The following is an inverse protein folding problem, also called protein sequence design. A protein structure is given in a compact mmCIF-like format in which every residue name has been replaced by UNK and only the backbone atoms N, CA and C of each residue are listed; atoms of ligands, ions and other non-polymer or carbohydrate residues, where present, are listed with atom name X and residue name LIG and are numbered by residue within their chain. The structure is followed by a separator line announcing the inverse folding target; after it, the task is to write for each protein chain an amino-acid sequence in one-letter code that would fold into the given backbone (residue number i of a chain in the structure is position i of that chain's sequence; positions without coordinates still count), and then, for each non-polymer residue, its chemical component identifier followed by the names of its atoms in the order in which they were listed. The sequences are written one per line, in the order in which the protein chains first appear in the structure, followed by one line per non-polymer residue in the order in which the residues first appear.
data_IF_964735504917
#
_entry.id   IF_964735504917
#
_cell.length_a   1.000
_cell.length_b   1.000
_cell.length_c   1.000
_cell.angle_alpha   90.00
_cell.angle_beta   90.00
_cell.angle_gamma   90.00
#
_symmetry.space_group_name_H-M   'P 1'
#
loop_
_entity.id
_entity.type
_entity.pdbx_description
1 polymer ?
#
# COMPACT_ATOMS: atom_id res chain seq x y z
N UNK A 1 15.13 -20.36 -8.28
CA UNK A 1 13.31 -19.77 -7.78
C UNK A 1 12.34 -20.78 -8.52
N UNK A 2 11.26 -20.80 -7.72
CA UNK A 2 10.50 -21.78 -7.81
C UNK A 2 9.56 -21.26 -9.31
N UNK A 3 9.71 -22.12 -10.25
CA UNK A 3 8.63 -21.40 -11.15
C UNK A 3 7.55 -20.99 -10.79
N UNK A 4 6.52 -21.79 -9.95
CA UNK A 4 5.23 -20.83 -9.81
C UNK A 4 5.50 -19.34 -9.22
N UNK A 5 6.56 -19.05 -8.42
CA UNK A 5 6.63 -17.95 -7.63
C UNK A 5 7.16 -16.92 -9.17
N UNK A 6 8.06 -17.73 -9.79
CA UNK A 6 8.16 -16.45 -11.22
C UNK A 6 7.01 -16.13 -11.99
N UNK A 7 6.08 -16.87 -12.17
CA UNK A 7 4.55 -16.83 -12.85
C UNK A 7 4.18 -15.73 -11.80
N UNK A 8 4.16 -16.01 -10.76
CA UNK A 8 3.43 -15.15 -10.34
C UNK A 8 3.93 -13.57 -9.79
N UNK A 9 5.31 -13.44 -9.74
CA UNK A 9 6.76 -12.21 -9.92
C UNK A 9 5.87 -11.60 -11.67
N UNK A 10 5.39 -12.43 -12.16
CA UNK A 10 5.38 -11.78 -13.84
C UNK A 10 3.89 -11.43 -14.13
N UNK A 11 3.33 -11.55 -13.07
CA UNK A 11 1.80 -10.73 -13.39
C UNK A 11 1.04 -10.74 -12.17
N UNK A 12 1.80 -9.03 -12.34
CA UNK A 12 0.99 -8.57 -10.84
C UNK A 12 -0.10 -8.23 -11.06
N UNK A 13 -1.28 -8.16 -11.80
CA UNK A 13 -2.66 -8.56 -11.95
C UNK A 13 -2.67 -9.47 -10.63
N UNK A 14 -2.11 -11.07 -11.21
CA UNK A 14 -2.78 -12.20 -10.16
C UNK A 14 -2.19 -11.32 -9.03
N UNK A 15 -1.46 -10.54 -8.54
CA UNK A 15 -0.77 -10.41 -7.07
C UNK A 15 -1.96 -9.59 -6.52
N UNK A 16 -2.33 -8.23 -6.99
CA UNK A 16 -3.32 -7.64 -6.55
C UNK A 16 -4.66 -7.92 -6.33
N UNK A 17 -5.15 -9.09 -7.27
CA UNK A 17 -6.88 -9.60 -7.35
C UNK A 17 -6.56 -10.88 -6.68
N UNK A 18 -5.47 -11.43 -6.83
CA UNK A 18 -5.68 -12.86 -5.95
C UNK A 18 -4.97 -13.33 -4.53
N UNK A 19 -4.36 -12.21 -4.45
CA UNK A 19 -3.60 -12.38 -3.06
C UNK A 19 -4.23 -10.80 -2.10
N UNK A 20 -4.06 -9.73 -2.69
CA UNK A 20 -3.64 -8.59 -1.61
C UNK A 20 -5.86 -8.31 -1.30
N UNK A 21 -6.36 -8.29 -2.51
CA UNK A 21 -7.97 -8.10 -2.38
C UNK A 21 -8.68 -8.71 -1.73
N UNK A 22 -8.65 -10.02 -2.01
CA UNK A 22 -9.31 -10.78 -1.26
C UNK A 22 -8.95 -10.58 0.18
N UNK A 23 -7.85 -10.24 0.81
CA UNK A 23 -7.68 -10.05 2.30
C UNK A 23 -7.53 -8.86 2.55
N UNK A 24 -7.82 -7.62 1.96
CA UNK A 24 -7.73 -6.61 2.34
C UNK A 24 -8.59 -5.59 3.54
N UNK A 25 -9.68 -6.53 3.30
CA UNK A 25 -10.62 -6.02 4.22
C UNK A 25 -10.36 -6.36 5.88
N UNK A 26 -10.42 -7.64 5.65
CA UNK A 26 -9.67 -8.57 6.89
C UNK A 26 -8.42 -7.59 7.21
N UNK A 27 -7.47 -7.52 6.48
CA UNK A 27 -6.18 -6.84 7.45
C UNK A 27 -6.61 -5.73 7.96
N UNK A 28 -7.38 -4.48 6.93
CA UNK A 28 -7.80 -3.52 7.70
C UNK A 28 -8.56 -3.33 8.84
N UNK A 29 -9.55 -4.44 9.46
CA UNK A 29 -10.15 -4.45 10.65
C UNK A 29 -9.39 -5.15 11.50
N UNK A 30 -8.19 -5.96 11.04
CA UNK A 30 -7.39 -6.27 12.11
C UNK A 30 -6.48 -5.27 12.84
N UNK A 31 -5.90 -4.31 11.55
CA UNK A 31 -4.80 -3.59 12.78
C UNK A 31 -5.24 -2.11 12.52
N UNK A 32 -6.16 -1.88 11.68
CA UNK A 32 -7.18 -0.74 12.25
C UNK A 32 -8.08 -0.56 12.79
N UNK A 33 -8.94 -1.87 12.55
CA UNK A 33 -10.51 -1.70 13.34
C UNK A 33 -11.54 -1.08 12.67
N UNK A 34 -10.81 -1.03 11.25
CA UNK A 34 -11.86 -0.13 10.03
C UNK A 34 -12.44 -1.18 8.85
N UNK A 35 -13.42 -0.98 8.50
CA UNK A 35 -13.86 -1.27 7.21
C UNK A 35 -14.56 -0.10 6.10
N UNK A 36 -13.80 -0.46 5.22
CA UNK A 36 -13.64 0.90 4.25
C UNK A 36 -15.11 0.76 3.46
N UNK A 37 -15.90 2.10 3.42
CA UNK A 37 -17.16 1.94 2.93
C UNK A 37 -17.03 2.14 0.87
N UNK A 38 -15.72 2.40 0.36
CA UNK A 38 -15.31 2.46 -0.88
C UNK A 38 -13.97 1.96 -1.26
N UNK A 39 -13.84 0.79 -1.69
CA UNK A 39 -12.68 0.08 -2.12
C UNK A 39 -12.45 -0.03 -4.11
N UNK A 40 -11.25 0.44 -4.06
CA UNK A 40 -10.87 0.24 -5.78
C UNK A 40 -9.61 -0.24 -6.04
N UNK A 41 -9.45 -1.00 -7.18
CA UNK A 41 -8.20 -1.34 -7.34
C UNK A 41 -7.85 -0.83 -8.67
N UNK A 42 -6.64 -0.86 -9.11
CA UNK A 42 -5.60 -0.30 -10.43
C UNK A 42 -6.60 0.80 -11.02
N UNK A 43 -6.75 1.75 -10.13
CA UNK A 43 -7.23 2.84 -10.41
C UNK A 43 -6.52 3.97 -10.99
N UNK A 44 -6.94 4.81 -12.19
CA UNK A 44 -6.32 5.40 -13.04
C UNK A 44 -6.65 6.89 -13.17
N UNK A 45 -5.51 7.59 -12.80
CA UNK A 45 -5.59 9.23 -12.40
C UNK A 45 -5.20 10.14 -13.37
N UNK A 46 -6.05 10.99 -14.10
CA UNK A 46 -5.29 11.78 -14.79
C UNK A 46 -5.31 13.01 -14.30
N UNK A 47 -3.81 14.19 -15.01
CA UNK A 47 -4.33 15.19 -14.65
C UNK A 47 -3.36 15.77 -15.98
N UNK A 48 -4.09 16.22 -16.87
CA UNK A 48 -3.03 16.91 -18.09
C UNK A 48 -2.81 15.86 -18.94
N UNK A 49 -1.55 15.89 -18.89
CA UNK A 49 -0.66 14.76 -19.89
C UNK A 49 -0.34 13.71 -18.76
N UNK A 50 -0.47 13.87 -17.63
CA UNK A 50 0.17 12.81 -16.76
C UNK A 50 -1.03 12.00 -16.24
N UNK A 51 -0.50 10.23 -15.71
CA UNK A 51 -1.42 9.83 -15.48
C UNK A 51 -0.35 8.62 -13.91
N UNK A 52 -0.98 8.44 -13.00
CA UNK A 52 -0.80 7.56 -12.03
C UNK A 52 -1.81 6.63 -11.73
N UNK A 53 -1.17 5.15 -11.51
CA UNK A 53 -2.46 3.88 -11.10
C UNK A 53 -2.33 4.19 -9.38
N UNK A 54 -3.25 4.11 -9.07
CA UNK A 54 -3.37 2.96 -7.46
C UNK A 54 -4.00 1.84 -7.79
N UNK A 55 -2.68 0.75 -6.82
CA UNK A 55 -3.04 -0.20 -7.40
C UNK A 55 -4.51 -0.94 -6.02
N UNK A 56 -4.43 -0.28 -4.84
CA UNK A 56 -5.95 -0.94 -4.34
C UNK A 56 -6.05 0.26 -3.21
N UNK A 57 -7.54 0.94 -3.10
CA UNK A 57 -7.07 2.11 -2.72
C UNK A 57 -8.92 2.22 -1.67
N UNK A 58 -8.91 1.69 -0.46
CA UNK A 58 -10.16 1.96 0.51
C UNK A 58 -10.21 3.21 1.18
N UNK A 59 -11.37 3.73 1.09
CA UNK A 59 -11.88 4.90 2.33
C UNK A 59 -13.06 4.53 3.16
N UNK A 60 -12.59 5.40 4.03
CA UNK A 60 -13.56 4.89 5.18
C UNK A 60 -13.98 6.68 5.05
N UNK A 61 -14.63 7.10 6.36
CA UNK A 61 -15.24 8.22 6.42
C UNK A 61 -13.92 9.64 6.39
N UNK A 62 -12.98 8.83 7.66
CA UNK A 62 -11.93 9.55 7.56
C UNK A 62 -10.30 9.35 7.19
N UNK A 63 -10.47 8.06 6.75
CA UNK A 63 -9.44 7.96 6.36
C UNK A 63 -9.28 7.38 4.73
N UNK A 64 -8.30 7.12 3.98
CA UNK A 64 -7.79 6.54 2.83
C UNK A 64 -6.75 6.02 3.00
N UNK A 65 -6.88 4.36 2.86
CA UNK A 65 -5.87 3.90 2.67
C UNK A 65 -4.98 3.50 1.08
N UNK A 66 -3.65 3.55 0.72
CA UNK A 66 -3.28 3.22 -0.46
C UNK A 66 -2.36 2.59 -0.46
N UNK A 67 -2.50 1.52 -1.07
CA UNK A 67 -1.85 0.37 -1.48
C UNK A 67 -0.93 0.36 -2.38
N UNK A 68 0.11 0.07 -2.51
CA UNK A 68 1.46 -0.26 -3.76
C UNK A 68 1.72 -1.36 -3.51
N UNK A 69 1.67 -2.23 -4.59
CA UNK A 69 1.57 -3.74 -4.67
C UNK A 69 2.91 -3.94 -6.04
N UNK A 70 4.40 -4.62 -5.32
CA UNK A 70 4.94 -4.21 -6.20
C UNK A 70 5.30 -6.36 -6.03
N UNK A 71 5.67 -6.54 -7.31
CA UNK A 71 6.18 -7.79 -7.21
C UNK A 71 8.02 -8.16 -6.97
N UNK A 72 8.76 -7.04 -7.11
CA UNK A 72 9.85 -6.99 -6.26
C UNK A 72 10.14 -5.86 -5.34
N UNK A 73 9.76 -6.08 -4.05
CA UNK A 73 9.78 -5.38 -3.56
C UNK A 73 10.90 -4.37 -3.47
N UNK A 74 11.96 -5.36 -2.76
CA UNK A 74 13.23 -4.86 -2.55
C UNK A 74 13.87 -3.91 -4.04
N UNK A 75 13.62 -3.80 -4.87
CA UNK A 75 14.30 -3.07 -5.95
C UNK A 75 14.40 -1.99 -5.61
N UNK A 76 15.40 -1.64 -6.07
CA UNK A 76 16.11 -0.31 -5.84
C UNK A 76 15.83 0.64 -6.51
N UNK A 77 14.99 2.09 -6.01
CA UNK A 77 14.26 3.02 -6.36
C UNK A 77 12.46 2.98 -6.63
N UNK A 78 12.23 1.82 -5.62
CA UNK A 78 10.76 1.25 -5.83
C UNK A 78 10.08 2.20 -4.94
N UNK A 79 10.38 2.40 -3.57
CA UNK A 79 10.25 2.78 -2.63
C UNK A 79 9.66 4.85 -2.77
N UNK A 80 11.08 5.14 -3.31
CA UNK A 80 11.23 6.51 -3.41
C UNK A 80 9.90 6.57 -4.59
N UNK A 81 9.77 5.82 -5.33
CA UNK A 81 9.08 5.96 -6.59
C UNK A 81 7.54 6.24 -5.69
N UNK A 82 7.08 5.26 -4.62
CA UNK A 82 5.96 5.05 -4.09
C UNK A 82 5.84 6.96 -3.31
N UNK A 83 6.97 7.08 -2.79
CA UNK A 83 6.76 8.29 -1.87
C UNK A 83 6.98 9.55 -2.90
N UNK A 84 7.36 9.54 -4.21
CA UNK A 84 6.83 10.64 -5.80
C UNK A 84 5.43 10.69 -5.22
N UNK A 85 5.00 9.16 -5.57
CA UNK A 85 3.65 8.82 -5.88
C UNK A 85 2.21 9.90 -4.77
N UNK A 86 2.60 9.81 -3.78
CA UNK A 86 1.92 9.76 -2.68
C UNK A 86 2.21 11.62 -2.17
N UNK A 87 2.99 11.92 -2.97
CA UNK A 87 3.67 13.49 -2.71
C UNK A 87 2.60 14.14 -4.29
N UNK A 88 2.56 13.83 -5.04
CA UNK A 88 1.82 14.37 -5.84
C UNK A 88 0.65 14.36 -6.35
N UNK A 89 -0.03 13.27 -5.24
CA UNK A 89 -1.38 12.50 -5.52
C UNK A 89 -2.18 13.67 -5.04
N UNK A 90 -2.49 14.61 -4.49
CA UNK A 90 -3.29 15.79 -4.42
C UNK A 90 -3.33 16.40 -5.58
N UNK A 91 -2.89 16.53 -6.19
CA UNK A 91 -2.85 17.19 -8.11
C UNK A 91 -3.54 16.02 -8.77
N UNK A 92 -3.79 14.99 -8.30
CA UNK A 92 -4.12 13.97 -9.30
C UNK A 92 -5.63 13.67 -8.58
N UNK A 93 -6.13 13.97 -7.22
CA UNK A 93 -7.11 13.42 -6.22
C UNK A 93 -7.47 14.77 -5.52
N UNK A 94 -8.17 15.46 -5.60
CA UNK A 94 -8.12 17.01 -4.76
C UNK A 94 -8.51 16.40 -3.47
N UNK A 95 -9.41 15.53 -3.78
CA UNK A 95 -10.69 15.37 -2.68
C UNK A 95 -9.63 14.68 -1.23
N UNK A 96 -8.53 14.01 -1.83
CA UNK A 96 -7.66 13.23 -0.82
C UNK A 96 -7.29 14.17 0.50
N UNK A 97 -7.04 15.89 0.37
CA UNK A 97 -7.15 16.33 1.41
C UNK A 97 -8.18 16.58 2.62
N UNK A 98 -9.01 16.07 2.49
CA UNK A 98 -9.63 15.77 3.42
C UNK A 98 -9.74 14.24 4.29
N UNK A 99 -8.95 13.72 3.75
CA UNK A 99 -8.51 12.15 4.68
C UNK A 99 -7.18 12.66 5.37
N UNK A 100 -7.02 11.31 6.49
CA UNK A 100 -5.63 11.26 6.54
C UNK A 100 -5.24 9.56 5.80
N UNK A 101 -4.06 10.13 4.99
CA UNK A 101 -3.82 9.28 4.37
C UNK A 101 -2.60 8.18 5.04
N UNK A 102 -3.31 6.83 4.43
CA UNK A 102 -2.39 5.89 5.49
C UNK A 102 -2.10 4.96 4.30
N UNK A 103 -0.65 5.25 3.85
CA UNK A 103 -0.01 4.43 2.82
C UNK A 103 0.58 3.19 3.48
N UNK A 104 0.39 2.60 2.16
CA UNK A 104 1.03 0.90 2.85
C UNK A 104 1.81 0.14 1.53
N UNK A 105 2.52 -0.09 1.60
CA UNK A 105 3.52 -0.53 0.15
C UNK A 105 3.48 -2.30 0.97
N UNK A 106 3.15 -2.89 -0.58
CA UNK A 106 3.04 -4.57 -0.01
C UNK A 106 3.55 -5.26 -1.09
N UNK A 107 4.18 -6.38 -1.00
CA UNK A 107 5.11 -7.53 -1.50
C UNK A 107 4.68 -8.73 -0.75
N UNK A 108 5.13 -9.76 -1.51
CA UNK A 108 5.36 -11.52 -0.99
C UNK A 108 5.15 -11.10 0.14
N UNK A 109 7.14 -10.73 0.02
CA UNK A 109 8.43 -10.76 0.97
C UNK A 109 8.90 -9.63 1.31
N UNK A 110 9.56 -8.96 2.20
CA UNK A 110 10.72 -7.68 1.93
C UNK A 110 11.46 -8.20 3.15
N UNK A 111 13.12 -7.49 2.59
CA UNK A 111 14.05 -7.41 3.31
C UNK A 111 14.41 -6.40 4.44
N UNK A 112 14.65 -6.50 5.77
CA UNK A 112 14.63 -5.92 6.13
C UNK A 112 15.31 -4.10 6.26
N UNK A 113 15.86 -4.04 5.54
CA UNK A 113 16.41 -2.78 4.87
C UNK A 113 15.17 -1.69 4.24
N UNK A 114 14.55 -2.48 3.28
CA UNK A 114 13.28 -1.94 2.72
C UNK A 114 11.98 -1.83 3.76
N UNK A 115 12.23 -2.76 4.77
CA UNK A 115 11.03 -2.39 5.92
C UNK A 115 11.66 -0.87 6.91
N UNK A 116 13.19 -0.59 7.24
CA UNK A 116 13.24 0.23 7.75
C UNK A 116 13.12 1.62 6.80
N UNK A 117 13.07 1.49 5.92
CA UNK A 117 13.19 2.49 5.09
C UNK A 117 11.91 3.60 4.96
N UNK A 118 10.79 2.08 4.91
CA UNK A 118 9.38 2.46 4.74
C UNK A 118 8.76 2.69 5.87
N UNK A 119 9.50 2.64 6.93
CA UNK A 119 8.99 2.85 8.50
C UNK A 119 9.97 4.36 8.84
N UNK A 120 10.89 4.81 8.29
CA UNK A 120 11.30 5.82 8.27
C UNK A 120 10.43 7.26 7.53
N UNK A 121 9.70 6.51 6.50
CA UNK A 121 8.87 7.56 5.84
C UNK A 121 7.67 7.10 6.42
N UNK A 122 7.06 6.31 6.96
CA UNK A 122 5.44 6.57 7.64
C UNK A 122 4.78 5.66 6.74
N UNK A 123 5.28 4.74 5.95
CA UNK A 123 4.75 3.66 5.07
C UNK A 123 4.85 2.41 5.66
N UNK A 124 3.43 1.65 5.91
CA UNK A 124 3.30 0.58 6.30
C UNK A 124 3.94 -0.36 5.56
N UNK A 125 4.81 -1.45 5.40
CA UNK A 125 5.38 -3.04 5.05
C UNK A 125 4.40 -4.22 5.33
N UNK A 126 3.46 -4.22 3.99
CA UNK A 126 2.72 -5.40 4.25
C UNK A 126 3.03 -6.43 3.15
N UNK A 127 3.25 -7.49 4.20
CA UNK A 127 3.63 -8.87 3.75
C UNK A 127 3.03 -10.04 4.12
N UNK A 128 2.94 -11.20 2.92
CA UNK A 128 2.11 -12.18 3.31
C UNK A 128 2.91 -13.02 4.41
N UNK A 129 3.02 -13.53 5.10
CA UNK A 129 3.07 -14.93 6.55
C UNK A 129 1.96 -15.91 6.42
N UNK A 130 2.29 -17.12 5.87
CA UNK A 130 1.77 -17.87 6.01
C UNK A 130 0.44 -17.79 5.10
N UNK A 131 -0.79 -18.25 5.64
CA UNK A 131 -2.48 -17.56 4.85
C UNK A 131 -2.87 -16.12 5.21
N UNK A 132 -2.58 -15.10 5.96
CA UNK A 132 -2.84 -14.17 6.36
C UNK A 132 -1.53 -12.93 6.22
N UNK A 133 -2.17 -11.71 5.69
CA UNK A 133 -1.52 -10.55 5.42
C UNK A 133 -1.06 -9.69 6.97
N UNK A 134 0.15 -9.69 6.63
CA UNK A 134 1.02 -9.00 7.97
C UNK A 134 1.88 -7.55 7.83
N UNK A 135 1.66 -6.64 8.54
CA UNK A 135 1.90 -5.41 8.78
C UNK A 135 3.26 -5.35 9.48
N UNK A 136 4.31 -6.10 8.85
CA UNK A 136 5.50 -5.79 9.27
C UNK A 136 6.09 -4.96 10.88
N UNK A 137 5.68 -3.57 10.27
CA UNK A 137 6.38 -2.65 10.90
C UNK A 137 5.31 -1.76 11.54
N UNK A 138 4.16 -2.01 12.19
CA UNK A 138 2.34 -1.86 12.97
C UNK A 138 3.28 -0.84 13.73
N UNK A 139 3.72 -1.43 14.46
CA UNK A 139 4.25 -0.74 15.89
C UNK A 139 4.90 0.42 16.03
N UNK A 140 5.95 0.39 14.35
CA UNK A 140 7.01 1.38 14.48
C UNK A 140 6.51 2.57 13.36
N UNK A 141 5.44 2.65 12.83
CA UNK A 141 5.02 3.73 11.98
C UNK A 141 4.62 4.84 13.56
N UNK A 142 4.55 6.08 13.20
CA UNK A 142 3.99 7.13 13.71
C UNK A 142 2.72 7.23 12.76
N UNK A 143 1.51 7.46 13.59
CA UNK A 143 -0.09 7.79 13.23
C UNK A 143 -0.17 9.40 13.74
N UNK A 144 -0.89 9.95 13.07
CA UNK A 144 -1.16 11.32 13.31
C UNK A 144 -1.66 11.19 14.99
N UNK A 145 -2.26 10.39 15.53
CA UNK A 145 -2.80 10.39 16.78
C UNK A 145 -1.90 10.29 18.01
N UNK A 146 -0.47 9.74 17.42
CA UNK A 146 0.71 9.60 18.25
C UNK A 146 1.61 10.86 18.24
N UNK A 147 1.26 11.91 17.11
CA UNK A 147 2.18 12.82 16.47
C UNK A 147 1.90 14.56 18.07
N UNK A 148 0.33 13.69 18.52
CA UNK A 148 -0.01 15.06 19.28
C UNK A 148 0.37 15.03 20.65
N UNK A 149 0.85 14.46 21.01
CA UNK A 149 1.79 14.01 22.21
C UNK A 149 3.10 14.47 22.33
#
# INVERSE_FOLDING_TARGET
MNKRWGELANKMGTLVEDIFIPSFDIMLKRYFGVTPKRTGSRMKLRNDNREIELDIVGFTEDKVFIVEVKSSPDRQGYVEEFIEKLRVLPEFLPEIESYEVVPIYAGLSMSESTIERLTKNNIYALIVKGDILEIANFDKVKRPEEKEF
#
